data_IF_336545262304
#
_entry.id   IF_336545262304
#
_cell.length_a   1.000
_cell.length_b   1.000
_cell.length_c   1.000
_cell.angle_alpha   90.00
_cell.angle_beta   90.00
_cell.angle_gamma   90.00
#
_symmetry.space_group_name_H-M   'P 1'
#
loop_
_entity.id
_entity.type
_entity.pdbx_description
1 polymer ?
#
# COMPACT_ATOMS: atom_id res chain seq x y z
N UNK A 1 -10.15 -6.68 -28.01
CA UNK A 1 -10.57 -7.52 -26.91
C UNK A 1 -10.38 -6.58 -25.65
N UNK A 2 -11.13 -6.62 -24.57
CA UNK A 2 -10.82 -5.37 -23.72
C UNK A 2 -9.92 -6.40 -22.96
N UNK A 3 -8.46 -6.12 -22.76
CA UNK A 3 -7.74 -6.98 -22.02
C UNK A 3 -8.02 -6.53 -20.46
N UNK A 4 -9.07 -7.30 -19.60
CA UNK A 4 -9.14 -7.24 -18.22
C UNK A 4 -7.81 -7.17 -17.30
N UNK A 5 -7.29 -6.51 -16.98
CA UNK A 5 -6.27 -5.92 -16.17
C UNK A 5 -6.44 -6.64 -14.79
N UNK A 6 -6.61 -7.64 -14.02
CA UNK A 6 -6.49 -8.15 -12.69
C UNK A 6 -5.77 -7.00 -11.64
N UNK A 7 -5.99 -6.67 -10.81
CA UNK A 7 -5.02 -5.76 -9.85
C UNK A 7 -5.15 -6.68 -8.68
N UNK A 8 -4.27 -7.46 -8.21
CA UNK A 8 -4.23 -7.71 -7.12
C UNK A 8 -3.94 -7.09 -5.49
N UNK A 9 -4.38 -6.86 -5.13
CA UNK A 9 -3.80 -5.66 -3.60
C UNK A 9 -4.19 -6.21 -2.71
N UNK A 10 -3.58 -6.26 -1.77
CA UNK A 10 -3.81 -5.97 0.20
C UNK A 10 -3.13 -4.67 0.73
N UNK A 11 -3.55 -4.86 1.95
CA UNK A 11 -2.64 -3.82 2.90
C UNK A 11 -2.52 -5.02 4.34
N UNK A 12 -1.73 -4.49 4.51
CA UNK A 12 -1.09 -5.11 6.19
C UNK A 12 -1.11 -3.52 7.33
N UNK A 13 -1.80 -3.77 8.28
CA UNK A 13 -2.07 -2.54 9.26
C UNK A 13 -2.02 -3.09 10.64
N UNK A 14 -1.17 -2.34 11.30
CA UNK A 14 -1.27 -2.77 13.26
C UNK A 14 -1.97 -1.67 13.98
N UNK A 15 -2.68 -1.91 14.86
CA UNK A 15 -3.12 -1.19 15.93
C UNK A 15 -1.97 -1.29 16.84
N UNK A 16 -0.96 -0.40 17.46
CA UNK A 16 -0.14 0.05 18.12
C UNK A 16 -0.33 1.17 19.56
N UNK A 17 -1.39 0.65 20.30
CA UNK A 17 -1.14 1.60 21.53
C UNK A 17 -0.14 1.82 22.69
N UNK A 18 0.05 3.27 22.73
CA UNK A 18 1.24 3.84 23.03
C UNK A 18 0.41 4.56 24.88
N UNK A 19 -0.22 4.19 25.40
CA UNK A 19 -0.99 5.00 26.32
C UNK A 19 -2.24 5.92 25.37
N UNK A 20 -2.35 7.12 25.40
CA UNK A 20 -2.87 7.92 24.76
C UNK A 20 -3.06 8.50 23.47
N UNK A 21 -1.90 7.76 22.93
CA UNK A 21 -1.68 7.43 21.91
C UNK A 21 -1.31 6.30 20.67
N UNK A 22 -1.85 6.48 20.18
CA UNK A 22 -1.68 5.24 18.90
C UNK A 22 -1.27 5.18 17.00
N UNK A 23 -0.08 4.46 17.16
CA UNK A 23 0.66 4.50 16.31
C UNK A 23 0.07 3.10 15.06
N UNK A 24 -0.24 3.43 13.85
CA UNK A 24 -1.01 2.92 13.04
C UNK A 24 -0.18 2.46 11.78
N UNK A 25 1.23 1.64 11.63
CA UNK A 25 1.80 1.29 10.09
C UNK A 25 0.71 0.73 9.56
N UNK A 26 0.51 1.15 8.47
CA UNK A 26 0.23 0.26 7.20
C UNK A 26 1.19 0.32 6.12
N UNK A 27 1.60 -1.05 5.65
CA UNK A 27 2.52 -1.39 4.44
C UNK A 27 0.99 -2.26 3.19
N UNK A 28 0.64 -1.40 1.81
CA UNK A 28 -0.43 -1.72 0.94
C UNK A 28 1.04 -2.43 -0.37
N UNK A 29 0.46 -3.25 -0.97
CA UNK A 29 0.71 -3.98 -1.63
C UNK A 29 0.08 -4.19 -3.14
N UNK A 30 0.18 -3.50 -4.23
CA UNK A 30 -0.39 -3.86 -5.39
C UNK A 30 0.60 -4.75 -6.39
N UNK A 31 -0.09 -5.95 -7.39
CA UNK A 31 0.51 -6.35 -8.40
C UNK A 31 -0.26 -6.90 -9.15
N UNK A 32 0.05 -6.94 -10.46
CA UNK A 32 -0.55 -7.34 -11.91
C UNK A 32 0.34 -8.24 -12.85
N UNK A 33 -0.66 -9.17 -13.14
CA UNK A 33 0.28 -10.16 -14.56
C UNK A 33 0.89 -9.23 -15.36
N UNK A 34 0.49 -7.40 -15.64
CA UNK A 34 0.74 -6.43 -16.42
C UNK A 34 1.56 -5.41 -15.81
N UNK A 35 2.82 -5.02 -16.32
CA UNK A 35 3.76 -3.88 -15.86
C UNK A 35 2.84 -2.74 -16.51
N UNK A 36 1.94 -2.35 -15.31
CA UNK A 36 1.01 -1.43 -15.50
C UNK A 36 1.22 -0.21 -14.08
N UNK A 37 2.51 -0.39 -13.53
CA UNK A 37 2.66 1.04 -12.56
C UNK A 37 4.01 1.77 -12.65
N UNK A 38 4.26 2.17 -12.20
CA UNK A 38 5.85 3.26 -12.37
C UNK A 38 6.71 3.24 -11.38
N UNK A 39 7.66 2.93 -12.04
CA UNK A 39 9.01 2.91 -10.66
C UNK A 39 9.13 4.35 -10.81
N UNK A 40 10.27 4.55 -9.94
CA UNK A 40 11.12 5.87 -9.92
C UNK A 40 11.95 6.67 -10.75
N UNK A 41 12.05 5.93 -11.94
CA UNK A 41 12.66 6.40 -13.24
C UNK A 41 11.34 6.10 -14.41
N UNK A 42 10.01 6.44 -13.59
CA UNK A 42 9.35 6.14 -15.29
C UNK A 42 8.88 4.46 -15.62
N UNK A 43 9.85 3.92 -15.60
CA UNK A 43 9.52 2.45 -16.35
C UNK A 43 8.15 1.44 -15.62
N UNK A 44 7.71 1.16 -16.52
CA UNK A 44 6.51 0.20 -16.39
C UNK A 44 7.50 -1.17 -15.42
N UNK A 45 6.49 -1.31 -13.94
CA UNK A 45 6.96 -2.64 -13.18
C UNK A 45 5.58 -3.44 -12.97
N UNK A 46 5.53 -3.98 -12.22
CA UNK A 46 4.29 -5.34 -11.87
C UNK A 46 3.59 -4.74 -10.62
N UNK A 47 4.12 -4.19 -10.29
CA UNK A 47 4.14 -3.65 -8.71
C UNK A 47 4.50 -2.55 -7.97
N UNK A 48 3.26 -2.21 -7.16
CA UNK A 48 3.78 -1.04 -6.31
C UNK A 48 3.90 -1.37 -4.86
N UNK A 49 4.31 -0.70 -4.38
CA UNK A 49 4.38 -0.74 -2.74
C UNK A 49 4.17 0.43 -2.52
N UNK A 50 3.54 0.61 -0.93
CA UNK A 50 3.45 2.48 -0.35
C UNK A 50 2.98 1.29 1.37
N UNK A 51 3.91 2.70 2.13
CA UNK A 51 4.08 2.93 3.11
C UNK A 51 3.52 3.75 4.05
N UNK A 52 2.31 3.68 5.07
CA UNK A 52 2.03 5.40 5.52
C UNK A 52 2.20 4.81 6.72
N UNK A 53 2.31 5.44 7.80
CA UNK A 53 2.15 5.99 9.19
C UNK A 53 0.90 6.76 10.17
N UNK A 54 0.19 6.05 10.51
CA UNK A 54 -0.75 7.24 11.18
C UNK A 54 -0.54 7.22 12.75
N UNK A 55 -0.75 8.69 13.36
CA UNK A 55 -0.62 8.50 14.93
C UNK A 55 -1.95 9.68 14.89
N UNK A 56 -2.85 8.50 16.18
CA UNK A 56 -3.54 9.84 17.05
C UNK A 56 -3.45 9.20 17.94
N UNK A 57 -4.05 10.83 18.68
CA UNK A 57 -3.83 10.91 20.18
C UNK A 57 -5.81 11.22 20.23
N UNK A 58 -6.22 10.29 21.50
CA UNK A 58 -6.92 10.50 21.95
C UNK A 58 -6.95 11.64 23.25
N UNK A 59 -8.26 12.56 23.45
CA UNK A 59 -8.26 13.50 24.00
C UNK A 59 -9.50 14.13 25.00
#
# INVERSE_FOLDING_TARGET
>A
MSDYNTINAFTLSGNINLGPLRVIPELRRDTSDMEIFLNHNNKAVNSANQTTIAVVYEF
#
